data_IF_626323778375
#
_entry.id   IF_626323778375
#
_cell.length_a   1.000
_cell.length_b   1.000
_cell.length_c   1.000
_cell.angle_alpha   90.00
_cell.angle_beta   90.00
_cell.angle_gamma   90.00
#
_symmetry.space_group_name_H-M   'P 1'
#
loop_
_entity.id
_entity.type
_entity.pdbx_description
1 polymer ?
#
# COMPACT_ATOMS: atom_id res chain seq x y z
N UNK A 1 1.12 -20.05 19.28
CA UNK A 1 0.05 -20.45 18.00
C UNK A 1 -0.61 -19.66 18.17
N UNK A 2 -1.40 -18.62 17.43
CA UNK A 2 -2.65 -17.86 16.92
C UNK A 2 -3.14 -18.67 16.64
N UNK A 3 -4.49 -18.51 17.42
CA UNK A 3 -5.59 -19.56 16.82
C UNK A 3 -6.40 -18.49 15.91
N UNK A 4 -7.46 -19.11 14.75
CA UNK A 4 -8.38 -17.97 14.18
C UNK A 4 -9.26 -17.11 14.80
N UNK A 5 -9.70 -16.96 16.13
CA UNK A 5 -10.27 -15.97 16.42
C UNK A 5 -9.02 -14.97 16.77
N UNK A 6 -7.69 -15.22 17.12
CA UNK A 6 -7.05 -13.79 17.21
C UNK A 6 -6.36 -13.55 16.14
N UNK A 7 -6.08 -14.72 15.09
CA UNK A 7 -6.13 -14.06 13.81
C UNK A 7 -7.07 -13.11 13.16
N UNK A 8 -8.33 -13.72 13.31
CA UNK A 8 -9.22 -12.50 12.82
C UNK A 8 -9.52 -11.27 13.39
N UNK A 9 -9.36 -11.27 14.77
CA UNK A 9 -9.31 -10.14 15.57
C UNK A 9 -7.96 -8.84 15.24
N UNK A 10 -6.69 -9.38 15.11
CA UNK A 10 -5.53 -8.97 14.32
C UNK A 10 -6.08 -8.48 13.27
N UNK A 11 -6.18 -9.29 12.31
CA UNK A 11 -6.80 -8.69 10.77
C UNK A 11 -7.86 -7.61 10.96
N UNK A 12 -8.69 -7.94 11.21
CA UNK A 12 -9.58 -6.46 11.41
C UNK A 12 -9.14 -5.30 11.98
N UNK A 13 -8.40 -5.19 13.15
CA UNK A 13 -7.38 -3.66 13.81
C UNK A 13 -6.50 -3.33 12.66
N UNK A 14 -6.13 -4.28 11.27
CA UNK A 14 -5.20 -3.70 10.38
C UNK A 14 -6.46 -3.15 9.47
N UNK A 15 -7.23 -2.99 9.58
CA UNK A 15 -8.05 -3.13 8.18
C UNK A 15 -7.86 -1.73 7.41
N UNK A 16 -8.18 -0.67 8.22
CA UNK A 16 -8.19 0.71 7.71
C UNK A 16 -6.76 0.62 7.18
N UNK A 17 -5.22 0.50 7.36
CA UNK A 17 -4.36 0.63 7.33
C UNK A 17 -4.37 -0.19 5.84
N UNK A 18 -4.96 -1.54 5.56
CA UNK A 18 -4.82 -1.94 4.87
C UNK A 18 -5.49 -1.36 3.13
N UNK A 19 -6.41 -0.90 3.74
CA UNK A 19 -7.51 -0.29 2.75
C UNK A 19 -6.30 0.85 2.07
N UNK A 20 -6.13 1.76 3.20
CA UNK A 20 -5.36 3.09 2.43
C UNK A 20 -3.99 2.53 1.98
N UNK A 21 -3.75 1.82 2.41
CA UNK A 21 -2.04 1.48 1.51
C UNK A 21 -2.69 0.66 0.23
N UNK A 22 -3.31 0.00 -0.03
CA UNK A 22 -4.35 -1.07 -1.18
C UNK A 22 -4.41 0.32 -1.90
N UNK A 23 -5.29 0.65 -1.43
CA UNK A 23 -6.05 1.99 -2.25
C UNK A 23 -5.00 2.82 -3.12
N UNK A 24 -3.87 3.10 -2.53
CA UNK A 24 -2.64 3.85 -2.92
C UNK A 24 -1.92 2.90 -4.30
N UNK A 25 -1.91 1.55 -4.71
CA UNK A 25 -1.63 0.94 -5.36
C UNK A 25 -2.37 0.80 -6.15
N UNK A 26 -3.89 0.51 -5.86
CA UNK A 26 -5.09 -0.38 -6.81
C UNK A 26 -5.71 0.68 -6.22
N UNK A 27 -6.64 1.63 -7.65
CA UNK A 27 -7.30 2.70 -7.22
C UNK A 27 -9.16 1.88 -7.92
N UNK A 28 -8.93 0.68 -8.50
CA UNK A 28 -9.99 0.59 -8.29
C UNK A 28 -10.70 -0.35 -7.42
N UNK A 29 -11.84 -0.41 -6.82
CA UNK A 29 -12.35 -1.39 -5.85
C UNK A 29 -12.48 -2.87 -5.57
N UNK A 30 -12.26 -3.15 -7.28
CA UNK A 30 -13.17 -4.35 -7.61
C UNK A 30 -11.62 -4.98 -7.17
N UNK A 31 -10.33 -4.60 -8.11
CA UNK A 31 -9.08 -5.00 -7.87
C UNK A 31 -8.70 -4.95 -6.91
N UNK A 32 -8.46 -4.10 -5.69
CA UNK A 32 -8.37 -3.87 -4.10
C UNK A 32 -9.01 -5.14 -3.36
N UNK A 33 -10.00 -5.12 -3.73
CA UNK A 33 -10.78 -5.97 -2.67
C UNK A 33 -10.39 -7.39 -2.95
N UNK A 34 -10.24 -8.06 -4.60
CA UNK A 34 -9.53 -9.34 -4.70
C UNK A 34 -8.23 -8.91 -4.03
N UNK A 35 -7.41 -8.52 -4.50
CA UNK A 35 -5.89 -8.37 -3.68
C UNK A 35 -5.67 -7.98 -2.37
N UNK A 36 -7.15 -7.82 -1.28
CA UNK A 36 -7.18 -8.07 0.19
C UNK A 36 -7.66 -8.90 0.63
N UNK A 37 -8.25 -9.46 -0.52
CA UNK A 37 -9.10 -11.15 0.23
C UNK A 37 -7.53 -12.05 -0.28
N UNK A 38 -7.19 -12.09 -1.32
CA UNK A 38 -6.22 -12.70 -1.31
C UNK A 38 -4.95 -13.28 -0.47
N UNK A 39 -4.81 -11.99 -0.21
CA UNK A 39 -3.35 -11.26 0.89
C UNK A 39 -4.11 -11.73 2.03
N UNK A 40 -5.58 -12.15 2.63
CA UNK A 40 -5.61 -12.56 3.93
C UNK A 40 -5.91 -14.08 4.08
N UNK A 41 -6.40 -14.45 2.67
CA UNK A 41 -6.16 -16.13 2.88
C UNK A 41 -4.71 -16.28 2.62
N UNK A 42 -4.11 -15.97 1.91
CA UNK A 42 -2.62 -16.40 2.24
C UNK A 42 -1.64 -15.69 3.39
N UNK A 43 -2.11 -15.10 4.44
CA UNK A 43 -1.86 -14.83 5.84
C UNK A 43 -2.25 -15.83 6.48
N UNK A 44 -3.94 -16.29 6.54
CA UNK A 44 -4.50 -17.43 7.34
C UNK A 44 -3.69 -18.75 6.87
N UNK A 45 -3.24 -18.96 5.72
CA UNK A 45 -2.48 -20.68 5.51
C UNK A 45 -1.26 -20.67 6.48
N UNK A 46 -0.08 -19.15 6.00
CA UNK A 46 0.84 -19.15 6.65
C UNK A 46 0.86 -18.95 7.97
N UNK A 47 0.40 -18.49 8.26
CA UNK A 47 -0.09 -17.53 10.09
C UNK A 47 0.88 -18.66 11.03
N UNK A 48 0.39 -20.08 11.19
CA UNK A 48 1.34 -20.84 11.55
C UNK A 48 3.26 -20.81 11.66
N UNK A 49 3.99 -19.98 10.62
CA UNK A 49 5.07 -19.55 10.35
C UNK A 49 5.22 -18.71 10.94
N UNK A 50 4.37 -17.43 11.26
CA UNK A 50 4.35 -16.24 12.36
C UNK A 50 5.14 -16.43 13.38
N UNK A 51 6.40 -16.28 13.90
CA UNK A 51 7.17 -16.44 15.22
C UNK A 51 6.67 -15.45 16.12
N UNK A 52 6.43 -14.33 15.78
CA UNK A 52 6.31 -13.22 16.65
C UNK A 52 5.23 -12.39 16.56
N UNK A 53 3.72 -12.31 17.43
CA UNK A 53 2.98 -11.99 17.15
C UNK A 53 3.09 -10.56 16.97
N UNK A 54 4.00 -9.58 17.37
CA UNK A 54 3.88 -8.26 17.64
C UNK A 54 4.45 -7.72 15.90
N UNK A 55 4.74 -8.47 14.97
CA UNK A 55 5.01 -8.27 13.54
C UNK A 55 3.66 -8.07 12.81
N UNK A 56 3.04 -8.63 13.23
CA UNK A 56 1.28 -9.10 12.46
C UNK A 56 1.48 -8.59 11.36
N UNK A 57 1.07 -6.98 11.82
CA UNK A 57 0.24 -6.12 11.02
C UNK A 57 1.41 -5.76 10.14
N UNK A 58 2.92 -5.66 10.27
CA UNK A 58 3.89 -5.38 8.97
C UNK A 58 3.98 -6.63 8.25
N UNK A 59 3.50 -7.90 8.63
CA UNK A 59 3.76 -9.00 8.07
C UNK A 59 2.69 -8.97 6.64
N UNK A 60 1.40 -9.01 7.46
CA UNK A 60 0.07 -8.70 6.95
C UNK A 60 0.18 -8.06 5.50
N UNK A 61 0.51 -6.42 6.17
CA UNK A 61 0.76 -5.45 4.85
C UNK A 61 1.43 -5.81 3.89
N UNK A 62 3.15 -6.86 4.18
CA UNK A 62 3.42 -7.22 2.94
C UNK A 62 2.96 -7.91 2.09
N UNK A 63 2.51 -9.07 2.67
CA UNK A 63 1.46 -9.61 1.72
C UNK A 63 0.52 -9.11 0.90
N UNK A 64 -0.33 -8.08 1.45
CA UNK A 64 -1.40 -7.18 1.08
C UNK A 64 -0.05 -6.70 -0.21
N UNK A 65 0.84 -5.69 -0.60
CA UNK A 65 1.39 -5.12 -0.74
C UNK A 65 2.07 -6.01 -2.43
N UNK A 66 2.30 -7.33 -1.92
CA UNK A 66 2.50 -7.95 -2.91
C UNK A 66 1.50 -8.66 -3.65
N UNK A 67 0.63 -8.60 -3.00
CA UNK A 67 -0.69 -9.15 -3.34
C UNK A 67 -1.26 -8.03 -4.96
N UNK A 68 -1.08 -6.58 -4.32
CA UNK A 68 -1.57 -5.46 -5.23
C UNK A 68 -0.43 -5.39 -6.41
N UNK A 69 0.75 -5.83 -5.79
CA UNK A 69 1.65 -5.42 -7.43
C UNK A 69 1.61 -6.90 -8.26
N UNK A 70 1.22 -7.72 -7.81
CA UNK A 70 0.70 -8.96 -8.61
C UNK A 70 -0.11 -9.04 -9.89
N UNK A 71 -1.53 -7.30 -8.91
CA UNK A 71 -2.58 -7.18 -9.83
C UNK A 71 -2.33 -6.13 -10.98
N UNK A 72 -1.14 -5.28 -10.38
CA UNK A 72 -0.63 -4.61 -11.58
C UNK A 72 0.17 -5.05 -13.01
N UNK A 73 1.01 -6.55 -12.22
CA UNK A 73 1.30 -6.98 -13.02
C UNK A 73 0.79 -7.33 -14.40
N UNK A 74 -1.03 -8.01 -13.58
CA UNK A 74 -1.57 -8.54 -14.64
C UNK A 74 -2.21 -7.66 -15.65
N UNK A 75 -2.80 -6.31 -14.82
CA UNK A 75 -2.84 -5.39 -15.89
C UNK A 75 -2.02 -5.06 -17.20
N UNK A 76 -0.63 -4.65 -16.87
CA UNK A 76 -0.25 -4.32 -17.46
C UNK A 76 0.08 -5.17 -18.90
N UNK A 77 -0.05 -6.77 -18.33
CA UNK A 77 -0.06 -7.74 -19.73
C UNK A 77 -1.16 -7.47 -20.65
N UNK A 78 -2.49 -7.05 -20.16
CA UNK A 78 -3.65 -7.44 -20.74
C UNK A 78 -4.08 -5.34 -20.89
N UNK A 79 -4.00 -4.75 -21.37
CA UNK A 79 -4.52 -3.17 -21.23
C UNK A 79 -5.90 -3.32 -21.68
N UNK A 80 -6.54 -2.91 -20.77
CA UNK A 80 -8.20 -2.68 -20.33
C UNK A 80 -8.01 -0.80 -20.07
N UNK A 81 -8.75 -0.58 -20.93
CA UNK A 81 -9.20 0.57 -20.97
C UNK A 81 -9.95 0.87 -19.72
N UNK A 82 -9.19 1.56 -17.97
CA UNK A 82 -9.52 2.08 -16.90
C UNK A 82 -10.62 3.41 -17.56
N UNK A 83 -11.49 2.90 -17.36
CA UNK A 83 -12.21 3.99 -16.58
C UNK A 83 -12.13 4.82 -15.35
N UNK A 84 -11.42 5.81 -15.53
CA UNK A 84 -11.61 6.21 -14.21
C UNK A 84 -12.90 6.43 -13.43
N UNK A 85 -13.28 5.46 -12.59
CA UNK A 85 -14.23 5.79 -11.94
C UNK A 85 -13.34 6.71 -10.90
N UNK A 86 -14.73 8.02 -10.91
CA UNK A 86 -14.84 9.07 -9.45
C UNK A 86 -14.45 8.46 -8.14
N UNK A 87 -13.26 8.19 -7.93
CA UNK A 87 -13.08 7.82 -6.74
C UNK A 87 -13.78 8.55 -5.03
N UNK A 88 -14.76 8.27 -4.70
CA UNK A 88 -15.12 8.82 -3.43
C UNK A 88 -14.37 9.92 -2.95
N UNK A 89 -13.99 11.16 -2.52
CA UNK A 89 -13.47 11.57 -1.92
C UNK A 89 -13.03 11.28 0.07
N UNK A 90 -12.04 10.57 0.07
CA UNK A 90 -11.93 9.88 1.33
C UNK A 90 -11.33 10.95 2.60
N UNK A 91 -12.17 11.00 3.33
CA UNK A 91 -12.57 12.00 4.44
C UNK A 91 -10.51 11.97 5.16
N UNK A 92 -9.86 11.02 4.56
CA UNK A 92 -8.72 10.44 5.45
C UNK A 92 -7.50 11.61 4.79
N UNK A 93 -7.60 12.00 3.49
CA UNK A 93 -7.28 13.08 2.91
C UNK A 93 -7.54 14.41 2.49
N UNK A 94 -7.38 15.26 3.10
CA UNK A 94 -8.05 16.71 3.21
C UNK A 94 -7.35 17.93 2.09
N UNK A 95 -6.33 17.29 1.69
CA UNK A 95 -5.96 18.13 0.44
C UNK A 95 -6.37 17.54 -0.62
N UNK A 96 -7.04 17.75 -1.92
CA UNK A 96 -7.62 17.32 -3.09
C UNK A 96 -5.75 17.27 -3.90
N UNK A 97 -5.04 18.40 -3.98
CA UNK A 97 -3.82 18.58 -4.80
C UNK A 97 -3.01 17.65 -4.49
N UNK A 98 -2.55 17.44 -3.35
CA UNK A 98 -1.86 16.54 -2.67
C UNK A 98 -2.59 14.92 -3.40
N UNK A 99 -3.67 14.67 -2.95
CA UNK A 99 -4.18 13.28 -3.49
C UNK A 99 -3.55 13.97 -5.03
N UNK A 100 -4.04 14.45 -5.91
CA UNK A 100 -3.93 14.33 -7.49
C UNK A 100 -2.25 14.29 -7.44
N UNK A 101 -1.36 14.93 -7.14
CA UNK A 101 -0.17 15.04 -7.28
C UNK A 101 0.40 13.24 -6.89
N UNK A 102 0.04 12.91 -5.29
CA UNK A 102 0.40 11.65 -5.35
C UNK A 102 -0.22 10.43 -6.31
N UNK A 103 -1.40 11.05 -6.83
CA UNK A 103 -1.57 10.22 -7.99
C UNK A 103 -1.20 9.96 -9.24
N UNK A 104 -0.49 10.84 -9.49
CA UNK A 104 0.53 11.08 -10.50
C UNK A 104 1.78 10.88 -10.78
N UNK A 105 2.40 10.48 -9.54
CA UNK A 105 3.40 9.87 -9.19
C UNK A 105 3.49 8.61 -9.49
N UNK A 106 4.41 7.82 -10.29
CA UNK A 106 4.69 6.27 -10.17
C UNK A 106 4.17 5.79 -9.14
N UNK A 107 3.84 4.33 -9.12
CA UNK A 107 3.85 3.75 -8.08
C UNK A 107 5.06 3.55 -7.20
N UNK A 108 5.90 3.02 -7.83
CA UNK A 108 7.58 2.82 -7.00
C UNK A 108 7.80 4.38 -6.12
N UNK A 109 7.38 6.03 -6.53
CA UNK A 109 7.70 6.68 -5.87
C UNK A 109 6.72 6.66 -4.94
N UNK A 110 5.65 6.66 -5.18
CA UNK A 110 4.39 7.16 -4.09
C UNK A 110 4.44 6.22 -3.18
N UNK A 111 5.10 5.30 -3.35
CA UNK A 111 4.41 4.19 -2.06
C UNK A 111 5.74 4.49 -1.44
N UNK A 112 6.70 4.66 -0.89
CA UNK A 112 7.79 4.98 0.30
C UNK A 112 7.22 6.41 0.49
N UNK A 113 6.56 6.90 0.03
CA UNK A 113 6.01 8.72 0.88
C UNK A 113 4.86 8.34 1.54
N UNK A 114 3.71 7.31 1.16
CA UNK A 114 2.30 6.79 1.60
C UNK A 114 2.98 6.01 2.36
N UNK A 115 4.32 5.24 2.82
CA UNK A 115 4.42 3.89 3.94
C UNK A 115 4.89 5.03 5.12
N UNK A 116 5.66 5.80 4.60
CA UNK A 116 6.69 6.65 5.45
C UNK A 116 5.76 7.85 5.88
N UNK A 117 5.54 8.75 5.45
CA UNK A 117 4.93 10.18 5.64
C UNK A 117 3.39 10.08 6.18
N UNK A 118 2.78 9.36 5.37
CA UNK A 118 1.58 9.37 5.77
C UNK A 118 1.14 8.31 6.84
N UNK A 119 1.74 7.33 6.92
CA UNK A 119 1.38 5.93 7.64
C UNK A 119 2.53 5.71 8.72
N UNK A 120 3.17 6.22 9.04
CA UNK A 120 4.20 6.54 9.53
C UNK A 120 5.24 5.62 9.80
N UNK A 121 5.52 4.81 8.96
CA UNK A 121 6.79 3.36 8.97
C UNK A 121 8.33 4.39 9.06
N UNK A 122 9.29 3.64 9.20
CA UNK A 122 10.24 4.74 9.62
C UNK A 122 11.20 4.05 7.94
N UNK A 123 12.09 4.46 8.21
CA UNK A 123 12.71 3.96 6.07
C UNK A 123 12.76 2.58 6.12
N UNK A 124 13.42 2.06 7.23
CA UNK A 124 13.95 0.90 7.18
C UNK A 124 12.89 -0.03 7.38
N UNK A 125 11.68 0.38 7.54
CA UNK A 125 10.43 -0.69 7.71
C UNK A 125 9.92 -0.26 6.42
N UNK A 126 10.07 0.80 5.64
CA UNK A 126 9.16 1.00 4.44
C UNK A 126 10.36 -0.05 3.20
N UNK A 127 11.60 0.60 3.78
CA UNK A 127 12.02 -0.52 2.29
C UNK A 127 12.04 -2.20 2.95
N UNK A 128 12.03 -2.46 3.88
CA UNK A 128 11.02 -4.26 4.32
C UNK A 128 9.86 -4.26 3.97
N UNK A 129 9.08 -3.47 3.93
CA UNK A 129 7.48 -3.62 3.17
C UNK A 129 7.98 -3.35 1.45
N UNK A 130 8.17 -3.02 0.94
CA UNK A 130 8.53 -2.67 -0.31
C UNK A 130 9.66 -3.51 -0.73
N UNK A 131 10.03 -4.18 -0.15
CA UNK A 131 11.12 -5.66 -0.61
C UNK A 131 12.49 -5.14 -0.95
N UNK A 132 12.90 -3.57 -0.95
CA UNK A 132 14.10 -2.83 -1.98
C UNK A 132 14.73 -2.24 -0.79
N UNK A 133 16.23 -2.21 -1.18
CA UNK A 133 16.94 -2.28 -0.35
C UNK A 133 16.95 -0.55 0.37
N UNK A 134 17.21 -0.29 1.47
CA UNK A 134 17.39 1.25 2.55
C UNK A 134 17.66 1.98 1.38
N UNK A 135 19.09 1.95 0.63
CA UNK A 135 19.06 2.90 -0.40
C UNK A 135 18.21 3.14 -1.40
N UNK A 136 17.86 2.32 -1.89
CA UNK A 136 16.88 2.87 -2.99
C UNK A 136 15.42 3.19 -2.84
N UNK A 137 15.06 2.77 -1.12
CA UNK A 137 14.23 4.07 -0.46
C UNK A 137 14.35 5.08 -0.28
N UNK A 138 15.44 5.23 0.21
CA UNK A 138 15.87 7.16 0.54
C UNK A 138 15.55 7.62 -0.77
N UNK A 139 16.58 7.21 -1.99
CA UNK A 139 16.39 7.73 -3.38
C UNK A 139 15.11 8.21 -4.06
N UNK A 140 14.34 7.19 -4.05
CA UNK A 140 12.66 7.03 -4.35
C UNK A 140 12.12 8.02 -3.53
N UNK A 141 12.33 7.99 -2.62
CA UNK A 141 11.76 9.29 -1.15
C UNK A 141 12.04 11.01 -2.02
N UNK A 142 13.49 10.88 -1.88
CA UNK A 142 14.20 12.09 -2.15
C UNK A 142 13.37 12.57 -3.71
N UNK A 143 13.44 11.91 -4.49
CA UNK A 143 13.06 11.87 -6.03
C UNK A 143 11.46 12.53 -5.98
N UNK A 144 10.49 11.83 -5.00
CA UNK A 144 9.52 11.81 -5.38
C UNK A 144 8.91 13.12 -4.37
N UNK A 145 9.49 13.21 -3.14
CA UNK A 145 9.50 14.87 -2.66
C UNK A 145 9.80 16.05 -3.61
N UNK A 146 10.80 16.02 -4.37
CA UNK A 146 10.97 16.87 -6.05
C UNK A 146 9.82 16.83 -6.24
N UNK A 147 9.45 15.63 -6.79
CA UNK A 147 8.13 15.98 -8.57
C UNK A 147 6.95 16.65 -7.43
N UNK A 148 6.79 15.99 -6.30
CA UNK A 148 5.81 16.70 -5.64
C UNK A 148 5.59 18.18 -5.52
N UNK A 149 7.00 18.69 -5.12
CA UNK A 149 6.87 20.13 -4.52
C UNK A 149 6.77 21.08 -6.08
N UNK A 150 7.59 20.66 -6.83
CA UNK A 150 7.41 21.12 -8.39
C UNK A 150 5.90 20.91 -8.65
N UNK A 151 5.05 20.10 -8.91
CA UNK A 151 3.73 19.99 -8.94
C UNK A 151 3.06 20.94 -8.25
N UNK A 152 3.25 21.26 -6.48
CA UNK A 152 2.49 22.05 -6.14
C UNK A 152 2.80 23.22 -5.92
N UNK A 153 3.93 23.93 -6.50
CA UNK A 153 3.99 25.10 -6.71
C UNK A 153 3.23 25.97 -8.22
N UNK A 154 2.81 24.99 -8.92
CA UNK A 154 2.39 25.08 -9.95
C UNK A 154 0.66 25.72 -9.46
N UNK A 155 -0.01 25.87 -8.63
CA UNK A 155 -1.25 25.89 -8.24
C UNK A 155 -1.51 27.27 -7.87
#
# INVERSE_FOLDING_TARGET
>A
MMDEREFERRARACTDRLFRVCYAILPERADRDDAIQEALIKAWRKHGKLRDSAVFEAWLLRIAINECKNVLRRKKRTPTEVLDEMIPANDSIPDLALHDALRNLDVGLRMPVVLHYIEGYTLQETARLLEIPLGTAKHRLKRAKFILKEQLKEE
#
